data_IF_283428969712
#
_entry.id   IF_283428969712
#
_cell.length_a   1.000
_cell.length_b   1.000
_cell.length_c   1.000
_cell.angle_alpha   90.00
_cell.angle_beta   90.00
_cell.angle_gamma   90.00
#
_symmetry.space_group_name_H-M   'P 1'
#
loop_
_entity.id
_entity.type
_entity.pdbx_description
1 polymer ?
#
# COMPACT_ATOMS: atom_id res chain seq x y z
N UNK A 1 39.94 -15.03 67.72
CA UNK A 1 40.89 -15.87 66.76
C UNK A 1 39.66 -15.18 65.39
N UNK A 2 40.16 -14.65 64.12
CA UNK A 2 39.39 -14.42 63.06
C UNK A 2 38.42 -15.73 62.57
N UNK A 3 37.55 -16.02 61.88
CA UNK A 3 37.04 -16.49 60.64
C UNK A 3 37.22 -16.39 59.35
N UNK A 4 38.51 -16.64 58.46
CA UNK A 4 38.52 -17.01 57.68
C UNK A 4 37.54 -17.42 56.64
N UNK A 5 36.57 -16.54 55.69
CA UNK A 5 35.96 -17.17 55.20
C UNK A 5 36.76 -17.57 53.39
N UNK A 6 36.49 -18.70 53.23
CA UNK A 6 37.12 -19.83 52.23
C UNK A 6 36.08 -18.77 50.72
N UNK A 7 36.69 -18.55 49.69
CA UNK A 7 36.15 -18.13 48.51
C UNK A 7 35.82 -19.63 47.80
N UNK A 8 34.31 -19.69 47.40
CA UNK A 8 33.61 -20.25 46.91
C UNK A 8 34.18 -20.27 45.37
N UNK A 9 35.25 -20.77 44.63
CA UNK A 9 35.53 -21.15 43.20
C UNK A 9 34.66 -22.50 42.84
N UNK A 10 34.50 -22.86 41.47
CA UNK A 10 32.90 -23.24 40.87
C UNK A 10 31.48 -22.86 40.97
N UNK A 11 31.41 -21.69 40.45
CA UNK A 11 30.46 -21.30 39.52
C UNK A 11 31.06 -20.91 37.84
N UNK A 12 30.64 -21.89 37.05
CA UNK A 12 30.92 -22.03 35.50
C UNK A 12 30.22 -20.82 34.95
N UNK A 13 31.12 -20.39 34.44
CA UNK A 13 30.99 -18.74 33.53
C UNK A 13 30.07 -19.32 32.50
N UNK A 14 29.78 -20.37 32.26
CA UNK A 14 28.91 -20.46 30.66
C UNK A 14 27.75 -20.64 30.72
N UNK A 15 27.23 -19.43 31.86
CA UNK A 15 25.20 -18.77 31.50
C UNK A 15 25.42 -17.94 30.56
N UNK A 16 25.23 -18.50 29.56
CA UNK A 16 25.10 -17.01 27.96
C UNK A 16 23.84 -16.47 28.86
N UNK A 17 24.32 -14.62 28.95
CA UNK A 17 23.20 -13.37 29.83
C UNK A 17 22.67 -13.98 29.03
N UNK A 18 21.26 -14.23 29.66
CA UNK A 18 19.62 -14.29 29.47
C UNK A 18 19.32 -12.94 29.18
N UNK A 19 19.56 -12.46 27.74
CA UNK A 19 19.18 -10.83 27.48
C UNK A 19 17.84 -10.72 28.13
N UNK A 20 16.95 -9.96 28.99
CA UNK A 20 16.12 -9.48 30.30
C UNK A 20 15.58 -8.22 28.72
N UNK A 21 14.07 -9.29 28.29
CA UNK A 21 13.29 -8.43 27.80
C UNK A 21 13.29 -6.92 27.60
N UNK A 22 13.66 -5.90 27.43
CA UNK A 22 13.06 -4.24 28.41
C UNK A 22 11.62 -4.53 28.61
N UNK A 23 11.07 -4.01 29.58
CA UNK A 23 9.87 -3.73 30.03
C UNK A 23 9.10 -2.78 28.99
N UNK A 24 7.72 -3.01 29.32
CA UNK A 24 7.04 -1.93 28.63
C UNK A 24 7.91 -0.32 28.59
N UNK A 25 8.28 -0.19 27.53
CA UNK A 25 8.82 1.03 27.38
C UNK A 25 7.97 2.55 26.80
N UNK A 26 7.40 3.46 27.99
CA UNK A 26 6.71 3.97 27.70
C UNK A 26 7.63 5.32 27.73
N UNK A 27 7.95 5.83 26.56
CA UNK A 27 8.41 6.67 26.35
C UNK A 27 8.38 7.55 24.50
N UNK A 28 8.88 8.35 24.29
CA UNK A 28 8.60 9.25 22.98
C UNK A 28 9.46 8.38 21.86
N UNK A 29 9.74 7.28 22.04
CA UNK A 29 10.10 6.31 20.73
C UNK A 29 8.94 5.47 20.76
N UNK A 30 8.24 4.72 21.59
CA UNK A 30 6.70 4.32 21.64
C UNK A 30 5.64 4.89 21.20
N UNK A 31 5.64 6.20 21.43
CA UNK A 31 4.65 6.86 20.95
C UNK A 31 4.31 7.38 19.22
N UNK A 32 3.36 7.48 18.90
CA UNK A 32 2.93 8.15 17.76
C UNK A 32 3.73 9.18 17.65
N UNK A 33 4.90 9.21 16.70
CA UNK A 33 5.85 10.12 16.61
C UNK A 33 4.51 11.71 15.78
N UNK A 34 4.89 12.26 16.47
CA UNK A 34 4.15 13.94 15.94
C UNK A 34 4.34 13.94 14.74
N UNK A 35 3.01 15.17 14.03
CA UNK A 35 3.31 15.43 12.75
C UNK A 35 4.32 15.63 12.00
N UNK A 36 5.18 16.49 12.49
CA UNK A 36 5.88 17.05 12.55
C UNK A 36 7.15 16.02 11.91
N UNK A 37 7.60 15.38 13.07
CA UNK A 37 8.70 14.25 12.73
C UNK A 37 8.27 12.93 11.42
N UNK A 38 6.99 12.52 11.62
CA UNK A 38 6.30 11.94 10.04
C UNK A 38 6.68 12.70 8.77
N UNK A 39 6.00 13.70 8.85
CA UNK A 39 6.69 14.56 7.95
C UNK A 39 8.19 14.38 7.46
N UNK A 40 8.83 14.70 8.67
CA UNK A 40 10.54 14.59 7.80
C UNK A 40 10.77 13.42 7.38
N UNK A 41 10.24 12.55 8.24
CA UNK A 41 10.80 11.06 7.83
C UNK A 41 9.88 10.41 6.40
N UNK A 42 9.25 11.31 5.70
CA UNK A 42 8.70 11.17 4.66
C UNK A 42 9.50 11.43 3.52
N UNK A 43 9.55 13.07 3.83
CA UNK A 43 10.78 14.05 2.87
C UNK A 43 11.97 13.57 3.13
N UNK A 44 12.47 12.91 3.66
CA UNK A 44 13.64 11.93 3.88
C UNK A 44 13.80 10.83 3.18
N UNK A 45 12.69 9.31 3.33
CA UNK A 45 12.21 8.67 2.62
C UNK A 45 12.39 9.19 0.95
N UNK A 46 11.52 9.88 0.61
CA UNK A 46 11.22 10.33 -0.76
C UNK A 46 12.23 10.95 -1.43
N UNK A 47 13.37 11.99 -0.66
CA UNK A 47 14.92 12.27 -1.13
C UNK A 47 15.32 11.17 -1.70
N UNK A 48 15.62 10.04 -0.74
CA UNK A 48 16.44 8.72 -0.69
C UNK A 48 16.06 8.27 -2.42
N UNK A 49 14.51 7.96 -2.22
CA UNK A 49 14.04 7.23 -3.39
C UNK A 49 14.64 8.05 -5.12
N UNK A 50 13.89 8.96 -4.30
CA UNK A 50 14.48 10.03 -5.99
C UNK A 50 15.84 10.09 -6.25
N UNK A 51 17.15 10.09 -5.30
CA UNK A 51 18.79 9.58 -5.50
C UNK A 51 18.90 8.14 -5.70
N UNK A 52 17.97 7.51 -5.63
CA UNK A 52 17.87 5.95 -6.08
C UNK A 52 17.71 5.93 -7.62
N UNK A 53 16.51 6.15 -7.74
CA UNK A 53 15.71 6.17 -8.95
C UNK A 53 17.05 7.18 -10.13
N UNK A 54 17.13 8.49 -9.52
CA UNK A 54 18.59 9.15 -10.45
C UNK A 54 19.92 8.09 -10.77
N UNK A 55 20.05 7.35 -10.25
CA UNK A 55 21.37 5.96 -9.89
C UNK A 55 20.80 5.28 -10.96
N UNK A 56 20.07 4.43 -10.47
CA UNK A 56 19.77 3.95 -11.57
C UNK A 56 19.57 3.90 -12.94
N UNK A 57 18.78 5.00 -12.98
CA UNK A 57 18.61 5.61 -14.28
C UNK A 57 19.62 5.54 -15.00
N UNK A 58 20.74 6.33 -14.63
CA UNK A 58 22.03 7.07 -14.73
C UNK A 58 22.84 5.82 -15.45
N UNK A 59 22.84 4.55 -14.66
CA UNK A 59 23.26 3.08 -14.31
C UNK A 59 22.77 2.61 -16.22
N UNK A 60 21.53 2.40 -15.94
CA UNK A 60 20.54 1.85 -17.00
C UNK A 60 21.01 2.69 -18.69
N UNK A 61 21.18 4.29 -18.38
CA UNK A 61 21.45 4.87 -19.53
C UNK A 61 23.24 4.42 -19.96
N UNK A 62 24.24 4.39 -19.17
CA UNK A 62 25.59 4.26 -19.50
C UNK A 62 25.40 2.61 -20.17
N UNK A 63 24.41 1.52 -19.25
CA UNK A 63 24.98 0.18 -20.23
C UNK A 63 23.76 0.34 -21.36
N UNK A 64 22.30 1.13 -21.41
CA UNK A 64 22.42 1.30 -23.00
C UNK A 64 23.57 2.00 -24.00
N UNK A 65 24.24 3.18 -23.55
CA UNK A 65 25.24 3.61 -24.29
C UNK A 65 26.31 2.41 -24.61
N UNK A 66 26.79 1.73 -23.71
CA UNK A 66 27.59 0.61 -23.75
C UNK A 66 26.90 -0.51 -24.42
N UNK A 67 25.95 -0.92 -24.30
CA UNK A 67 25.19 -2.16 -25.73
C UNK A 67 25.55 -1.48 -26.92
N UNK A 68 25.18 0.17 -27.11
CA UNK A 68 24.31 1.05 -28.44
C UNK A 68 26.17 0.89 -29.27
N UNK A 69 27.06 1.23 -28.56
CA UNK A 69 28.77 1.17 -28.81
C UNK A 69 29.27 -0.42 -28.44
N UNK A 70 29.01 -1.49 -28.71
CA UNK A 70 29.59 -3.16 -28.70
C UNK A 70 30.80 -2.44 -28.07
N UNK A 71 31.86 -2.87 -27.36
CA UNK A 71 33.33 -3.06 -26.95
C UNK A 71 33.77 -3.54 -27.94
N UNK A 72 34.33 -3.18 -29.13
CA UNK A 72 35.11 -3.65 -29.92
C UNK A 72 36.27 -4.60 -29.22
N UNK A 73 36.02 -5.93 -29.03
CA UNK A 73 37.71 -6.60 -28.58
C UNK A 73 38.64 -5.52 -28.71
N UNK A 74 39.45 -5.09 -27.97
CA UNK A 74 40.81 -4.27 -28.40
C UNK A 74 41.84 -5.47 -28.14
N UNK A 75 42.45 -5.65 -29.50
CA UNK A 75 43.47 -6.80 -29.87
C UNK A 75 44.52 -5.93 -30.76
N UNK A 76 44.86 -4.42 -30.52
CA UNK A 76 45.59 -3.80 -30.92
C UNK A 76 46.13 -2.55 -30.64
N UNK A 77 47.18 -2.87 -29.76
CA UNK A 77 48.07 -2.37 -29.27
C UNK A 77 48.49 -1.05 -29.73
N UNK A 78 48.05 0.48 -29.57
CA UNK A 78 48.50 1.72 -29.87
C UNK A 78 48.88 2.25 -28.38
N UNK A 79 50.68 2.72 -28.22
CA UNK A 79 51.53 2.92 -26.76
C UNK A 79 51.31 4.54 -26.53
N UNK A 80 51.48 5.03 -25.83
CA UNK A 80 52.11 6.10 -25.58
C UNK A 80 51.03 7.47 -25.40
N UNK A 81 50.28 7.64 -24.31
CA UNK A 81 50.90 8.64 -23.68
C UNK A 81 51.25 10.24 -23.85
N UNK A 82 50.58 11.80 -22.97
CA UNK A 82 50.42 12.35 -23.08
C UNK A 82 49.57 13.27 -22.08
N UNK A 83 49.70 13.51 -20.50
CA UNK A 83 49.45 14.47 -20.22
C UNK A 83 48.29 15.63 -20.41
N UNK A 84 47.65 16.08 -19.14
CA UNK A 84 46.70 17.28 -18.97
C UNK A 84 45.76 17.53 -19.39
N UNK A 85 44.63 18.01 -18.50
CA UNK A 85 44.35 19.36 -17.40
C UNK A 85 43.21 19.19 -17.27
N UNK A 86 43.08 19.76 -16.04
CA UNK A 86 42.50 20.03 -14.61
C UNK A 86 42.44 21.27 -14.94
N UNK A 87 41.52 22.23 -15.10
CA UNK A 87 41.39 23.33 -14.12
C UNK A 87 39.73 23.53 -13.24
N UNK A 88 39.69 23.59 -12.14
CA UNK A 88 38.42 24.22 -11.56
C UNK A 88 38.16 25.37 -11.76
N UNK A 89 36.88 26.18 -12.11
CA UNK A 89 37.25 27.74 -12.04
C UNK A 89 35.28 28.03 -11.85
N UNK A 90 35.07 28.31 -10.50
CA UNK A 90 33.97 28.89 -10.30
C UNK A 90 33.59 30.10 -10.90
N UNK A 91 32.42 30.00 -11.34
CA UNK A 91 31.36 31.99 -11.53
C UNK A 91 30.44 31.57 -11.82
N UNK A 92 29.41 32.08 -11.01
CA UNK A 92 28.09 33.08 -11.45
C UNK A 92 26.71 32.37 -12.45
N UNK A 93 25.77 32.18 -11.80
CA UNK A 93 24.53 32.67 -11.66
C UNK A 93 24.22 33.60 -12.99
N UNK A 94 23.02 33.04 -13.89
CA UNK A 94 21.82 33.95 -13.71
C UNK A 94 20.65 32.85 -15.02
N UNK A 95 19.72 33.27 -14.24
CA UNK A 95 18.34 33.00 -14.38
C UNK A 95 17.51 33.27 -15.95
N UNK A 96 17.32 32.29 -16.91
CA UNK A 96 16.11 32.91 -18.11
C UNK A 96 15.20 31.84 -18.01
N UNK A 97 14.02 32.22 -17.64
CA UNK A 97 12.48 31.79 -17.90
C UNK A 97 12.17 32.43 -19.15
N UNK A 98 11.71 31.31 -20.03
CA UNK A 98 10.32 30.94 -20.72
C UNK A 98 10.23 30.18 -21.56
N UNK A 99 9.51 29.62 -21.42
CA UNK A 99 8.13 28.71 -22.22
C UNK A 99 8.84 28.34 -23.71
N UNK A 100 8.18 27.38 -24.69
CA UNK A 100 7.70 26.61 -25.78
C UNK A 100 7.63 25.29 -25.43
N UNK A 101 5.98 25.30 -26.05
CA UNK A 101 5.47 24.00 -26.07
C UNK A 101 6.17 22.96 -27.07
N UNK A 102 6.23 21.74 -26.90
CA UNK A 102 5.26 20.66 -28.08
C UNK A 102 6.06 19.12 -27.93
N UNK A 103 5.29 18.50 -28.76
CA UNK A 103 5.54 17.31 -29.43
C UNK A 103 5.91 15.81 -28.16
N UNK A 104 4.77 15.24 -28.33
CA UNK A 104 5.15 13.85 -28.41
C UNK A 104 5.85 13.11 -28.34
N UNK A 105 5.54 11.81 -28.15
CA UNK A 105 5.75 10.43 -28.46
C UNK A 105 6.07 9.18 -27.62
N UNK A 106 5.22 7.88 -27.92
CA UNK A 106 5.37 7.23 -27.84
C UNK A 106 6.77 6.21 -27.22
N UNK A 107 6.41 5.16 -25.87
CA UNK A 107 6.73 4.49 -25.26
C UNK A 107 8.30 3.39 -25.95
N UNK A 108 8.84 2.93 -25.18
CA UNK A 108 8.78 1.56 -24.93
C UNK A 108 8.96 0.59 -23.73
N UNK A 109 8.58 -0.63 -23.92
CA UNK A 109 8.56 -1.72 -22.69
C UNK A 109 9.16 -2.07 -22.10
N UNK A 110 9.69 -2.15 -20.84
CA UNK A 110 10.18 -2.82 -20.26
C UNK A 110 10.30 -4.61 -20.71
N UNK A 111 10.73 -5.82 -21.05
CA UNK A 111 11.33 -6.91 -21.20
C UNK A 111 11.21 -7.51 -19.91
N UNK A 112 10.91 -8.10 -19.14
CA UNK A 112 10.62 -8.73 -18.20
C UNK A 112 10.86 -10.57 -17.66
N UNK A 113 11.10 -11.14 -17.13
CA UNK A 113 11.43 -12.68 -17.83
C UNK A 113 10.37 -13.72 -16.84
N UNK A 114 9.68 -14.30 -16.84
CA UNK A 114 8.71 -15.31 -16.40
C UNK A 114 9.47 -15.73 -14.98
N UNK A 115 8.87 -16.00 -14.16
CA UNK A 115 8.88 -17.44 -13.46
C UNK A 115 7.30 -18.12 -13.48
N UNK A 116 7.39 -19.42 -13.90
CA UNK A 116 5.97 -20.07 -13.42
C UNK A 116 6.12 -20.91 -12.24
N UNK A 117 5.14 -20.94 -11.24
CA UNK A 117 5.19 -22.24 -11.18
C UNK A 117 3.23 -22.09 -10.91
N UNK A 118 2.41 -23.50 -11.28
CA UNK A 118 1.69 -24.28 -10.69
C UNK A 118 0.06 -24.19 -10.30
N UNK A 119 -0.37 -24.77 -11.11
CA UNK A 119 -1.54 -25.56 -11.14
C UNK A 119 -3.00 -24.78 -10.21
N UNK A 120 -3.98 -25.35 -10.84
CA UNK A 120 -5.76 -25.31 -9.94
C UNK A 120 -6.53 -24.39 -10.04
N UNK A 121 -7.64 -24.52 -9.96
CA UNK A 121 -8.58 -25.16 -11.03
C UNK A 121 -10.11 -24.13 -10.54
N UNK A 122 -10.56 -24.34 -11.73
CA UNK A 122 -12.40 -23.57 -12.26
C UNK A 122 -12.83 -23.24 -11.16
N UNK A 123 -13.74 -21.72 -11.36
CA UNK A 123 -14.70 -21.23 -10.51
C UNK A 123 -15.78 -20.33 -11.38
N UNK A 124 -16.81 -21.30 -11.42
CA UNK A 124 -18.03 -20.99 -12.28
C UNK A 124 -18.94 -20.51 -11.36
N UNK A 125 -20.04 -19.45 -11.59
CA UNK A 125 -21.49 -18.91 -11.13
C UNK A 125 -20.83 -17.14 -10.96
N UNK A 126 -21.54 -16.49 -11.51
CA UNK A 126 -23.71 -16.75 -11.55
C UNK A 126 -23.86 -15.36 -12.54
N UNK A 127 -24.98 -15.63 -12.72
CA UNK A 127 -26.06 -15.06 -14.03
C UNK A 127 -27.54 -15.27 -14.17
N UNK A 128 -28.54 -14.85 -13.36
CA UNK A 128 -29.93 -15.73 -13.24
C UNK A 128 -30.15 -16.00 -14.94
N UNK A 129 -31.27 -17.14 -14.76
CA UNK A 129 -32.08 -17.59 -16.01
C UNK A 129 -33.34 -16.69 -15.95
N UNK A 130 -34.02 -15.87 -17.23
CA UNK A 130 -34.75 -16.10 -17.74
C UNK A 130 -35.71 -16.87 -18.35
N UNK A 131 -36.76 -17.83 -18.48
CA UNK A 131 -36.82 -18.95 -18.97
C UNK A 131 -37.97 -18.63 -20.20
N UNK A 132 -37.35 -18.69 -21.20
CA UNK A 132 -38.21 -18.70 -22.46
C UNK A 132 -38.59 -20.02 -22.86
N UNK A 133 -39.73 -20.78 -22.94
CA UNK A 133 -39.54 -21.80 -23.69
C UNK A 133 -40.10 -21.65 -25.19
N UNK A 134 -39.18 -22.28 -25.51
CA UNK A 134 -39.71 -22.76 -27.49
C UNK A 134 -39.18 -24.27 -27.81
N UNK A 135 -40.17 -25.22 -27.92
CA UNK A 135 -39.78 -26.23 -28.35
C UNK A 135 -39.45 -26.30 -29.38
N UNK A 136 -38.61 -26.31 -29.97
CA UNK A 136 -38.34 -27.15 -31.40
C UNK A 136 -36.68 -27.84 -31.46
N UNK A 137 -37.26 -29.45 -32.02
CA UNK A 137 -36.36 -29.86 -31.93
C UNK A 137 -35.91 -29.70 -33.31
N UNK A 138 -34.54 -29.00 -33.19
CA UNK A 138 -33.81 -28.94 -34.44
C UNK A 138 -32.07 -28.13 -34.13
N UNK A 139 -31.14 -29.00 -34.21
CA UNK A 139 -29.84 -28.89 -34.14
C UNK A 139 -29.02 -27.51 -34.04
N UNK A 140 -29.63 -27.31 -32.78
CA UNK A 140 -29.22 -25.23 -32.25
C UNK A 140 -27.77 -25.34 -32.50
N UNK A 141 -27.47 -24.76 -33.99
CA UNK A 141 -25.98 -24.54 -33.73
C UNK A 141 -25.26 -23.56 -32.77
N UNK A 142 -24.95 -23.70 -31.96
CA UNK A 142 -24.56 -23.18 -30.73
C UNK A 142 -23.77 -21.83 -31.07
N UNK A 143 -24.10 -20.83 -31.30
CA UNK A 143 -23.44 -19.43 -32.08
C UNK A 143 -22.01 -19.37 -31.64
N UNK A 144 -20.88 -19.77 -32.36
CA UNK A 144 -19.72 -20.31 -31.88
C UNK A 144 -19.32 -18.60 -31.39
N UNK A 145 -18.43 -19.08 -30.56
CA UNK A 145 -18.32 -17.73 -29.55
C UNK A 145 -17.22 -17.04 -30.52
N UNK A 146 -17.31 -15.54 -31.10
CA UNK A 146 -16.61 -15.42 -31.65
C UNK A 146 -15.26 -15.23 -31.10
N UNK A 147 -13.60 -15.15 -31.96
CA UNK A 147 -12.47 -15.45 -31.42
C UNK A 147 -12.17 -13.94 -31.63
N UNK A 148 -12.18 -13.44 -29.90
CA UNK A 148 -11.05 -12.28 -29.89
C UNK A 148 -10.09 -12.63 -29.68
N UNK A 149 -9.37 -11.67 -30.37
CA UNK A 149 -8.02 -11.70 -30.53
C UNK A 149 -7.36 -11.58 -29.79
N UNK A 150 -6.24 -11.71 -29.29
CA UNK A 150 -5.60 -11.95 -27.99
C UNK A 150 -6.41 -12.44 -26.82
N UNK A 151 -6.74 -13.14 -26.78
CA UNK A 151 -8.00 -13.47 -25.68
C UNK A 151 -7.20 -14.22 -24.45
N UNK A 152 -5.98 -14.37 -24.42
CA UNK A 152 -4.99 -14.71 -23.12
C UNK A 152 -4.92 -13.15 -22.68
N UNK A 153 -4.81 -12.10 -23.24
CA UNK A 153 -4.71 -10.76 -22.49
C UNK A 153 -6.00 -10.54 -22.14
N UNK A 154 -7.17 -10.68 -22.93
CA UNK A 154 -8.49 -10.41 -22.73
C UNK A 154 -8.75 -10.47 -21.35
N UNK A 155 -8.87 -11.63 -21.14
CA UNK A 155 -8.69 -12.64 -19.86
C UNK A 155 -7.96 -12.33 -18.63
N UNK A 156 -6.84 -11.90 -18.93
CA UNK A 156 -5.81 -11.06 -17.86
C UNK A 156 -6.48 -9.81 -17.71
N UNK A 157 -6.67 -9.23 -18.10
CA UNK A 157 -7.07 -7.62 -17.97
C UNK A 157 -8.97 -8.01 -17.45
N UNK A 158 -10.06 -8.80 -17.74
CA UNK A 158 -10.74 -9.00 -17.23
C UNK A 158 -10.18 -9.27 -15.72
N UNK A 159 -9.78 -10.40 -15.09
CA UNK A 159 -9.44 -10.59 -14.17
C UNK A 159 -9.13 -9.53 -12.98
N UNK A 160 -8.03 -8.80 -13.91
CA UNK A 160 -7.08 -7.40 -12.86
C UNK A 160 -8.67 -6.62 -12.87
N UNK A 161 -9.50 -6.36 -13.73
CA UNK A 161 -10.68 -5.98 -13.25
C UNK A 161 -11.29 -6.28 -11.85
N UNK A 162 -11.97 -7.73 -12.50
CA UNK A 162 -12.13 -8.08 -11.25
C UNK A 162 -11.58 -7.86 -9.63
N UNK A 163 -10.78 -8.44 -9.66
CA UNK A 163 -9.46 -8.09 -8.57
C UNK A 163 -9.37 -6.73 -8.27
N UNK A 164 -9.39 -5.77 -9.31
CA UNK A 164 -9.72 -3.89 -8.19
C UNK A 164 -11.13 -3.90 -8.13
N UNK A 165 -12.23 -4.13 -8.77
CA UNK A 165 -13.41 -4.20 -8.23
C UNK A 165 -13.63 -4.69 -6.90
N UNK A 166 -13.54 -6.25 -6.63
CA UNK A 166 -13.32 -6.85 -5.58
C UNK A 166 -12.62 -6.06 -4.16
N UNK A 167 -11.65 -5.40 -4.30
CA UNK A 167 -10.81 -4.35 -3.65
C UNK A 167 -11.32 -3.20 -2.88
N UNK A 168 -12.13 -2.69 -4.19
CA UNK A 168 -13.34 -1.17 -4.16
C UNK A 168 -14.26 -2.04 -3.31
N UNK A 169 -15.11 -2.83 -3.30
CA UNK A 169 -16.27 -3.21 -3.16
C UNK A 169 -15.91 -3.23 -1.32
N UNK A 170 -14.94 -4.04 -1.27
CA UNK A 170 -14.58 -4.42 0.31
C UNK A 170 -14.16 -2.58 1.20
N UNK A 171 -13.71 -2.14 -0.19
CA UNK A 171 -13.12 -0.65 0.85
C UNK A 171 -14.66 -0.47 1.05
N UNK A 172 -15.58 -0.47 -0.05
CA UNK A 172 -16.83 0.72 0.26
C UNK A 172 -17.52 -0.30 1.43
N UNK A 173 -17.89 -1.42 1.58
CA UNK A 173 -18.82 -2.15 2.65
C UNK A 173 -18.19 -1.68 3.91
N UNK A 174 -16.54 -1.77 4.01
CA UNK A 174 -15.72 -1.58 5.08
C UNK A 174 -16.25 0.24 5.78
N UNK A 175 -16.30 0.90 4.37
CA UNK A 175 -16.99 2.15 5.36
C UNK A 175 -18.43 2.37 4.86
N UNK A 176 -19.25 1.62 4.72
CA UNK A 176 -20.45 1.31 5.40
C UNK A 176 -20.75 1.14 6.99
N UNK A 177 -20.15 0.05 6.88
CA UNK A 177 -20.17 -0.55 8.11
C UNK A 177 -19.72 0.23 9.47
N UNK A 178 -18.91 1.34 8.74
CA UNK A 178 -18.38 2.51 9.56
C UNK A 178 -19.51 3.58 9.81
N UNK A 179 -20.05 3.89 8.43
CA UNK A 179 -21.11 4.71 8.50
C UNK A 179 -21.92 4.87 9.22
N UNK A 180 -22.63 3.32 9.45
CA UNK A 180 -23.97 2.91 9.85
C UNK A 180 -23.75 2.61 11.61
N UNK A 181 -22.37 2.54 11.81
CA UNK A 181 -22.34 2.80 13.33
C UNK A 181 -22.31 4.06 13.61
N UNK A 182 -21.42 4.76 12.72
CA UNK A 182 -21.69 6.28 13.22
C UNK A 182 -22.90 6.97 13.03
N UNK A 183 -24.03 6.56 11.88
CA UNK A 183 -25.55 7.02 12.04
C UNK A 183 -26.25 7.16 13.18
N UNK A 184 -26.20 5.41 13.63
CA UNK A 184 -26.39 4.97 14.66
C UNK A 184 -26.11 6.10 16.14
N UNK A 185 -25.24 5.54 16.20
CA UNK A 185 -24.93 6.61 17.41
C UNK A 185 -24.74 8.42 17.08
N UNK A 186 -25.25 8.87 16.29
CA UNK A 186 -25.73 10.07 15.79
C UNK A 186 -27.04 10.31 15.91
N UNK A 187 -28.19 9.22 15.57
CA UNK A 187 -29.22 9.19 15.78
C UNK A 187 -29.93 9.50 17.04
N UNK A 188 -28.91 7.92 17.99
CA UNK A 188 -28.64 8.14 19.23
C UNK A 188 -28.55 9.69 19.88
N UNK A 189 -27.36 10.51 19.75
CA UNK A 189 -26.87 11.44 20.30
C UNK A 189 -28.21 12.53 19.93
N UNK A 190 -28.59 12.72 19.27
CA UNK A 190 -29.81 13.35 18.47
C UNK A 190 -31.10 13.06 19.21
N UNK A 191 -31.50 12.03 19.70
CA UNK A 191 -32.64 11.05 20.33
C UNK A 191 -32.17 11.50 21.51
N UNK A 192 -31.35 11.46 22.02
CA UNK A 192 -31.02 12.00 24.05
C UNK A 192 -31.05 13.06 23.97
N UNK A 193 -30.52 14.26 23.06
CA UNK A 193 -30.55 15.38 23.25
C UNK A 193 -31.97 16.32 23.24
N UNK A 194 -32.62 15.72 22.10
CA UNK A 194 -34.02 15.94 22.11
C UNK A 194 -35.13 15.51 23.60
N UNK A 195 -34.43 14.45 24.10
CA UNK A 195 -35.02 14.06 25.50
C UNK A 195 -34.49 14.72 26.38
N UNK A 196 -33.29 15.49 25.94
CA UNK A 196 -32.77 16.14 27.45
C UNK A 196 -32.99 17.69 27.12
N UNK A 197 -33.86 18.22 25.86
CA UNK A 197 -33.73 19.46 25.88
C UNK A 197 -35.52 19.48 26.75
N UNK A 198 -34.68 20.60 27.79
CA UNK A 198 -35.60 20.99 28.83
C UNK A 198 -37.06 21.74 28.06
N UNK A 199 -38.23 21.14 29.36
CA UNK A 199 -39.14 22.15 29.42
C UNK A 199 -39.64 23.16 29.27
N UNK A 200 -40.13 23.89 29.43
CA UNK A 200 -40.99 25.46 29.44
C UNK A 200 -39.71 26.18 30.36
N UNK A 201 -39.77 25.53 31.92
CA UNK A 201 -38.86 26.03 32.65
C UNK A 201 -37.72 25.28 32.98
N UNK A 202 -36.79 24.75 32.07
CA UNK A 202 -35.88 24.09 31.97
C UNK A 202 -35.42 22.66 32.04
N UNK A 203 -36.54 22.45 33.43
CA UNK A 203 -35.92 21.00 34.00
C UNK A 203 -36.27 19.98 32.53
N UNK A 204 -35.00 18.94 33.13
CA UNK A 204 -35.41 17.88 32.07
C UNK A 204 -36.36 16.80 32.08
N UNK A 205 -37.07 16.30 31.25
CA UNK A 205 -38.13 15.49 31.50
C UNK A 205 -37.90 13.51 31.21
N UNK A 206 -37.49 12.99 32.76
CA UNK A 206 -37.09 11.91 33.20
C UNK A 206 -37.79 11.23 31.76
N UNK A 207 -39.18 10.91 31.69
CA UNK A 207 -39.50 10.22 30.98
C UNK A 207 -40.05 10.30 29.75
N UNK A 208 -39.06 11.37 28.80
CA UNK A 208 -38.31 11.11 27.43
C UNK A 208 -37.21 10.78 27.26
N UNK A 209 -36.50 10.63 28.58
CA UNK A 209 -34.72 10.08 28.47
C UNK A 209 -34.56 8.66 28.81
N UNK A 210 -35.90 8.31 29.61
CA UNK A 210 -36.10 6.51 30.34
C UNK A 210 -36.37 6.01 28.53
N UNK A 211 -37.30 6.41 28.08
CA UNK A 211 -37.32 5.45 27.20
C UNK A 211 -36.07 5.17 26.10
N UNK A 212 -35.45 6.30 25.48
CA UNK A 212 -34.46 6.03 24.92
C UNK A 212 -33.38 5.29 25.44
N UNK A 213 -33.35 5.81 26.81
CA UNK A 213 -32.15 4.50 27.79
C UNK A 213 -32.57 3.26 27.34
N UNK A 214 -33.54 2.60 27.58
CA UNK A 214 -34.06 1.47 27.62
C UNK A 214 -33.96 1.08 26.52
N UNK A 215 -34.36 2.01 25.21
CA UNK A 215 -34.00 1.25 24.15
C UNK A 215 -32.37 0.58 23.61
N UNK A 216 -31.74 1.37 24.53
CA UNK A 216 -30.37 1.29 24.60
C UNK A 216 -30.40 -0.35 25.02
N UNK A 217 -30.97 -0.02 26.38
CA UNK A 217 -30.62 -1.43 27.31
C UNK A 217 -30.71 -2.91 26.81
N UNK A 218 -31.65 -2.38 26.21
CA UNK A 218 -32.52 -3.40 25.25
C UNK A 218 -32.12 -4.14 24.36
N UNK A 219 -30.84 -3.37 23.01
CA UNK A 219 -29.89 -3.35 22.31
C UNK A 219 -29.02 -4.37 22.60
N UNK A 220 -28.88 -4.13 24.02
CA UNK A 220 -27.70 -4.36 24.65
C UNK A 220 -27.46 -5.46 25.28
N UNK A 221 -29.09 -6.09 25.18
CA UNK A 221 -29.43 -7.29 26.05
C UNK A 221 -29.49 -8.45 24.66
N UNK A 222 -29.58 -8.08 23.93
CA UNK A 222 -29.95 -8.69 23.01
C UNK A 222 -28.68 -9.06 21.81
N UNK A 223 -27.45 -8.32 22.14
CA UNK A 223 -26.40 -8.68 21.36
C UNK A 223 -25.19 -9.65 22.45
#
# INVERSE_FOLDING_TARGET
>A
MAITKRPRDDASTDRAAKKHKKGFVVGPQNLPDGTHRRKTIQIKRNLIEKAKLKKEYAKQKQQARDDIQPKRPSTYTTTDDETRDSPDEDVEEEKIEKKAKASRRSKPKPKSPSPSPASAPAAVADAPAETTESNLTGIHHSRRQKIIPFAKEHRAAQRQKREAEERRAAYESSQREREEKTEERERFRKAMAKARSGGKNGQRKLGRESTVLLDRIKRMVQQ
#
